data_IF_635206759334
#
_entry.id   IF_635206759334
#
_cell.length_a   1.000
_cell.length_b   1.000
_cell.length_c   1.000
_cell.angle_alpha   90.00
_cell.angle_beta   90.00
_cell.angle_gamma   90.00
#
_symmetry.space_group_name_H-M   'P 1'
#
loop_
_entity.id
_entity.type
_entity.pdbx_description
1 polymer ?
#
# COMPACT_ATOMS: atom_id res chain seq x y z
N UNK A 1 23.78 -25.73 -2.63
CA UNK A 1 24.71 -25.16 -1.23
C UNK A 1 24.86 -23.26 -1.38
N UNK A 2 25.23 -23.04 -2.53
CA UNK A 2 25.76 -21.44 -2.51
C UNK A 2 24.39 -20.33 -2.86
N UNK A 3 23.40 -20.87 -3.80
CA UNK A 3 22.15 -20.31 -4.62
C UNK A 3 21.24 -20.50 -2.71
N UNK A 4 21.25 -21.41 -2.25
CA UNK A 4 20.50 -21.46 -0.99
C UNK A 4 20.81 -20.77 0.15
N UNK A 5 22.14 -20.66 0.14
CA UNK A 5 22.83 -19.73 1.36
C UNK A 5 22.58 -18.28 0.90
N UNK A 6 22.72 -17.36 -0.25
CA UNK A 6 22.72 -16.56 -0.48
C UNK A 6 21.16 -15.74 -0.90
N UNK A 7 20.08 -17.07 -0.65
CA UNK A 7 18.63 -16.88 -0.74
C UNK A 7 18.67 -16.66 1.02
N UNK A 8 19.46 -17.70 1.94
CA UNK A 8 18.82 -17.65 3.53
C UNK A 8 19.93 -16.24 4.34
N UNK A 9 21.03 -15.46 3.28
CA UNK A 9 21.10 -14.31 3.94
C UNK A 9 20.53 -12.83 3.67
N UNK A 10 19.88 -13.22 2.33
CA UNK A 10 18.58 -11.95 1.99
C UNK A 10 17.46 -12.26 2.88
N UNK A 11 16.98 -13.45 3.17
CA UNK A 11 15.92 -13.37 4.22
C UNK A 11 16.39 -12.39 5.34
N UNK A 12 17.47 -13.14 5.78
CA UNK A 12 18.01 -12.72 7.64
C UNK A 12 18.46 -11.34 7.07
N UNK A 13 18.39 -10.79 5.72
CA UNK A 13 18.51 -8.90 5.44
C UNK A 13 17.58 -8.56 5.82
N UNK A 14 16.10 -8.67 5.63
CA UNK A 14 15.05 -8.34 5.36
C UNK A 14 14.49 -8.40 7.08
N UNK A 15 14.63 -9.42 7.77
CA UNK A 15 14.37 -8.81 9.11
C UNK A 15 14.69 -7.92 10.22
N UNK A 16 15.31 -7.24 9.46
CA UNK A 16 16.04 -6.08 10.59
C UNK A 16 15.41 -4.93 9.87
N UNK A 17 14.11 -4.68 8.88
CA UNK A 17 13.32 -4.03 8.76
C UNK A 17 12.66 -3.09 9.65
N UNK A 18 13.35 -1.86 10.20
CA UNK A 18 12.56 -1.08 11.04
C UNK A 18 11.34 -0.29 10.76
N UNK A 19 11.05 -0.52 9.38
CA UNK A 19 9.55 -0.02 8.83
C UNK A 19 8.69 -0.36 8.59
N UNK A 20 8.70 -1.55 9.14
CA UNK A 20 7.52 -2.73 9.98
C UNK A 20 7.56 -2.39 10.86
N UNK A 21 8.49 -2.24 12.13
CA UNK A 21 7.95 -2.00 13.49
C UNK A 21 7.37 -0.59 13.66
N UNK A 22 7.86 0.57 12.95
CA UNK A 22 7.24 1.75 12.79
C UNK A 22 5.75 1.85 11.98
N UNK A 23 5.87 1.35 11.50
CA UNK A 23 4.26 1.12 10.56
C UNK A 23 3.22 0.32 11.41
N UNK A 24 3.60 -0.85 12.31
CA UNK A 24 2.81 -1.50 12.77
C UNK A 24 2.23 -0.82 14.08
N UNK A 25 3.26 0.01 14.70
CA UNK A 25 3.13 0.72 15.67
C UNK A 25 2.01 2.13 15.57
N UNK A 26 2.17 2.94 14.49
CA UNK A 26 1.42 3.67 13.75
C UNK A 26 -0.30 3.18 13.55
N UNK A 27 -0.21 1.56 12.93
CA UNK A 27 -1.39 0.93 12.28
C UNK A 27 -2.38 1.01 14.31
N UNK A 28 -1.15 0.40 14.98
CA UNK A 28 -2.01 -0.16 16.16
C UNK A 28 -2.48 1.15 16.70
N UNK A 29 -1.83 2.53 16.62
CA UNK A 29 -2.42 3.35 17.40
C UNK A 29 -3.53 4.23 16.60
N UNK A 30 -3.82 4.02 15.34
CA UNK A 30 -4.83 4.58 14.29
C UNK A 30 -5.82 3.83 14.47
N UNK A 31 -5.93 2.16 15.04
CA UNK A 31 -7.08 1.57 15.41
C UNK A 31 -7.15 1.93 16.78
N UNK A 32 -6.60 2.57 17.48
CA UNK A 32 -6.54 2.30 19.06
C UNK A 32 -6.46 1.18 19.82
N UNK A 33 -5.70 0.54 19.33
CA UNK A 33 -5.00 -0.61 19.73
C UNK A 33 -4.13 -0.21 21.13
N UNK A 34 -3.91 -0.61 22.29
CA UNK A 34 -3.27 -0.07 23.77
C UNK A 34 -1.61 -0.91 23.45
N UNK A 35 -0.50 -0.13 23.31
CA UNK A 35 0.52 -0.39 23.35
C UNK A 35 1.91 -0.47 24.59
N UNK A 36 2.42 -1.36 25.08
CA UNK A 36 2.33 -1.57 26.46
C UNK A 36 3.91 -2.29 26.45
N UNK A 37 5.33 -1.07 26.00
CA UNK A 37 6.35 -1.90 26.01
C UNK A 37 7.12 -2.37 27.09
N UNK A 38 7.64 -3.69 27.08
CA UNK A 38 7.71 -4.43 28.26
C UNK A 38 9.11 -4.50 28.47
N UNK A 39 10.02 -3.80 27.71
CA UNK A 39 11.70 -4.34 27.44
C UNK A 39 11.43 -5.46 26.73
N UNK A 40 13.45 -6.04 26.61
CA UNK A 40 13.45 -6.93 26.02
C UNK A 40 13.01 -7.15 24.17
N UNK A 41 12.55 -5.94 23.76
CA UNK A 41 12.19 -6.16 22.57
C UNK A 41 10.77 -6.63 22.22
N UNK A 42 10.32 -6.58 23.37
CA UNK A 42 8.45 -7.18 23.66
C UNK A 42 7.38 -6.13 23.83
N UNK A 43 6.80 -6.09 23.00
CA UNK A 43 5.55 -5.57 23.60
C UNK A 43 4.01 -5.72 23.51
N UNK A 44 3.76 -5.22 24.55
CA UNK A 44 1.98 -6.01 25.06
C UNK A 44 0.80 -5.36 24.05
N UNK A 45 0.18 -5.93 23.33
CA UNK A 45 -0.83 -5.40 22.57
C UNK A 45 -2.08 -5.30 23.36
N UNK A 46 -3.28 -4.92 23.27
CA UNK A 46 -4.40 -5.19 24.02
C UNK A 46 -5.85 -4.64 23.36
N UNK A 47 -7.22 -4.29 23.39
CA UNK A 47 -7.69 -3.63 22.82
C UNK A 47 -8.05 -2.37 23.79
N UNK A 48 -9.29 -1.43 23.64
CA UNK A 48 -9.21 -0.66 24.23
C UNK A 48 -10.52 0.10 23.76
N UNK A 49 -11.20 0.53 24.93
CA UNK A 49 -12.34 1.65 24.64
C UNK A 49 -13.14 2.37 23.27
N UNK A 50 -11.78 2.86 22.55
CA UNK A 50 -11.73 4.42 21.64
C UNK A 50 -11.27 3.50 20.32
N UNK A 51 -11.55 1.58 20.20
CA UNK A 51 -10.90 0.78 18.79
C UNK A 51 -11.80 1.39 17.65
N UNK A 52 -11.20 1.57 16.63
CA UNK A 52 -12.08 1.92 15.15
C UNK A 52 -12.96 1.05 15.19
N UNK A 53 -12.62 -0.49 15.53
CA UNK A 53 -13.88 -1.27 15.47
C UNK A 53 -14.06 -2.14 16.79
N UNK A 54 -15.25 -2.82 17.15
CA UNK A 54 -15.56 -3.38 18.24
C UNK A 54 -14.21 -4.51 18.25
N UNK A 55 -14.17 -5.28 17.56
CA UNK A 55 -13.12 -6.43 17.46
C UNK A 55 -12.16 -6.43 16.25
N UNK A 56 -10.84 -6.50 16.64
CA UNK A 56 -9.45 -6.56 15.65
C UNK A 56 -9.09 -8.06 15.45
N UNK A 57 -9.54 -8.56 13.81
CA UNK A 57 -9.44 -9.98 13.55
C UNK A 57 -7.92 -10.45 14.53
N UNK A 58 -7.65 -11.36 15.19
CA UNK A 58 -6.86 -12.13 15.54
C UNK A 58 -6.09 -11.22 16.64
N UNK A 59 -6.31 -10.25 17.20
CA UNK A 59 -6.33 -10.04 18.86
C UNK A 59 -7.30 -10.67 19.45
N UNK A 60 -6.56 -11.12 20.62
CA UNK A 60 -7.41 -11.70 21.46
C UNK A 60 -8.60 -10.59 22.76
N UNK A 61 -9.24 -10.88 23.45
CA UNK A 61 -9.69 -10.04 24.77
C UNK A 61 -8.81 -9.60 25.31
N UNK A 62 -8.00 -10.50 26.02
CA UNK A 62 -6.44 -10.15 26.81
C UNK A 62 -5.51 -9.67 26.44
N UNK A 63 -5.43 -10.02 24.89
CA UNK A 63 -4.31 -9.28 23.99
C UNK A 63 -3.56 -10.01 23.95
N UNK A 64 -1.94 -9.67 23.44
CA UNK A 64 -0.94 -10.51 23.10
C UNK A 64 -0.01 -9.90 23.43
N UNK A 65 1.32 -10.84 23.45
CA UNK A 65 2.64 -9.80 23.59
C UNK A 65 3.39 -10.55 22.15
N UNK A 66 4.06 -9.64 21.52
CA UNK A 66 4.56 -9.17 20.25
C UNK A 66 5.97 -8.61 20.21
N UNK A 67 6.91 -9.29 19.13
CA UNK A 67 7.94 -9.10 19.20
C UNK A 67 8.36 -8.64 17.48
N UNK A 68 9.33 -7.83 17.05
CA UNK A 68 9.90 -8.53 15.59
C UNK A 68 10.74 -8.68 15.73
N UNK A 69 11.99 -9.30 16.60
CA UNK A 69 12.78 -9.88 16.33
C UNK A 69 12.80 -11.56 16.53
N UNK A 70 13.68 -11.74 15.63
CA UNK A 70 13.45 -13.41 15.39
C UNK A 70 14.76 -14.37 16.85
N UNK A 71 15.28 -13.53 17.36
CA UNK A 71 15.87 -14.35 18.05
C UNK A 71 15.09 -14.64 19.65
N UNK A 72 14.06 -13.28 19.63
CA UNK A 72 13.36 -13.15 20.93
C UNK A 72 12.48 -14.19 20.59
N UNK A 73 11.65 -14.00 19.81
CA UNK A 73 10.57 -15.07 19.43
C UNK A 73 10.87 -16.69 19.55
N UNK A 74 12.54 -16.94 19.31
CA UNK A 74 12.72 -18.42 19.50
C UNK A 74 13.19 -18.57 20.92
N UNK A 75 13.66 -17.45 21.80
CA UNK A 75 13.82 -17.83 23.14
C UNK A 75 12.19 -17.64 23.71
N UNK A 76 11.61 -17.05 23.42
CA UNK A 76 9.74 -16.84 24.32
C UNK A 76 9.41 -16.99 23.72
N UNK A 77 8.56 -18.50 23.27
CA UNK A 77 7.23 -19.21 22.82
C UNK A 77 6.18 -18.38 23.28
N UNK A 78 6.14 -17.24 24.16
CA UNK A 78 4.83 -16.59 24.86
C UNK A 78 4.64 -15.19 23.99
N UNK A 79 5.78 -15.17 23.27
CA UNK A 79 5.82 -13.62 22.28
C UNK A 79 5.65 -14.53 20.85
N UNK A 80 4.32 -13.78 20.01
CA UNK A 80 4.22 -13.43 18.67
C UNK A 80 5.32 -12.72 17.94
N UNK A 81 5.93 -13.68 17.26
CA UNK A 81 6.84 -13.18 15.77
C UNK A 81 5.90 -12.53 14.32
N UNK A 82 6.16 -11.08 14.82
CA UNK A 82 5.69 -10.01 13.87
C UNK A 82 6.54 -9.64 12.57
N UNK A 83 6.10 -9.76 11.48
CA UNK A 83 6.17 -9.96 10.18
C UNK A 83 5.47 -9.24 9.06
N UNK A 84 5.36 -8.83 8.29
CA UNK A 84 4.70 -8.69 7.15
C UNK A 84 4.06 -9.63 6.93
N UNK A 85 3.69 -10.73 6.68
CA UNK A 85 2.63 -11.80 6.90
C UNK A 85 1.91 -12.05 7.59
N UNK A 86 2.33 -11.69 8.88
CA UNK A 86 1.70 -12.14 10.24
C UNK A 86 0.07 -11.55 10.11
N UNK A 87 -0.89 -11.88 10.69
CA UNK A 87 -2.55 -12.39 10.61
C UNK A 87 -2.92 -10.84 11.19
N UNK A 88 -2.18 -10.61 12.18
CA UNK A 88 -2.61 -8.82 12.90
C UNK A 88 -2.16 -7.69 11.80
N UNK A 89 -0.90 -7.67 11.03
CA UNK A 89 -0.55 -7.06 10.13
C UNK A 89 -1.51 -6.92 9.27
N UNK A 90 -1.70 -8.21 8.37
CA UNK A 90 -2.73 -8.39 7.19
C UNK A 90 -4.31 -7.88 7.45
N UNK A 91 -4.73 -8.00 8.34
CA UNK A 91 -6.02 -7.68 8.50
C UNK A 91 -6.20 -6.16 9.20
N UNK A 92 -4.71 -5.78 9.72
CA UNK A 92 -5.16 -4.51 9.84
C UNK A 92 -4.99 -3.44 8.48
N UNK A 93 -4.03 -3.78 7.94
CA UNK A 93 -4.01 -3.44 6.53
C UNK A 93 -5.42 -3.64 6.03
N UNK A 94 -6.09 -4.42 5.65
CA UNK A 94 -7.59 -5.01 4.92
C UNK A 94 -8.37 -4.13 6.03
N UNK A 95 -8.42 -3.42 7.12
CA UNK A 95 -9.02 -3.21 7.48
C UNK A 95 -9.30 -1.56 7.18
N UNK A 96 -8.01 -0.76 6.96
CA UNK A 96 -7.76 0.01 6.72
C UNK A 96 -7.84 0.55 5.25
N UNK A 97 -7.67 -0.64 4.61
CA UNK A 97 -7.72 -0.44 2.57
C UNK A 97 -8.87 -0.77 2.42
N UNK A 98 -9.87 -1.37 3.12
CA UNK A 98 -11.36 -1.86 2.70
C UNK A 98 -11.86 -0.94 3.66
N UNK A 99 -11.97 0.19 4.81
CA UNK A 99 -12.82 1.07 4.73
C UNK A 99 -12.44 2.36 3.65
N UNK A 100 -13.32 3.33 4.14
CA UNK A 100 -12.99 5.04 3.79
C UNK A 100 -12.23 5.85 4.86
N UNK A 101 -11.86 5.43 5.54
CA UNK A 101 -10.92 6.42 6.51
C UNK A 101 -9.64 6.57 6.13
N UNK A 102 -9.71 7.87 5.94
CA UNK A 102 -8.42 8.44 5.79
C UNK A 102 -8.30 8.58 4.00
N UNK A 103 -9.64 8.18 3.48
CA UNK A 103 -9.72 8.28 1.97
C UNK A 103 -10.00 10.19 1.63
N UNK A 104 -10.43 10.98 2.61
CA UNK A 104 -10.65 12.84 2.35
C UNK A 104 -9.98 13.05 3.73
N UNK A 105 -9.34 14.34 3.07
CA UNK A 105 -9.02 14.98 4.35
C UNK A 105 -8.86 16.88 3.49
N UNK A 106 -8.92 17.55 4.60
CA UNK A 106 -8.73 18.79 4.47
C UNK A 106 -7.08 19.29 5.12
N UNK A 107 -6.15 20.02 4.67
CA UNK A 107 -5.21 20.62 5.46
C UNK A 107 -4.89 22.10 5.16
N UNK A 108 -4.11 22.99 6.05
CA UNK A 108 -3.52 23.92 5.74
C UNK A 108 -1.88 23.91 5.40
N UNK A 109 -1.65 24.58 4.33
CA UNK A 109 -0.33 24.55 4.39
C UNK A 109 0.19 26.51 4.56
N UNK A 110 1.03 26.33 5.24
CA UNK A 110 1.92 27.86 6.20
C UNK A 110 2.91 28.41 5.49
N UNK A 111 2.76 29.20 4.13
CA UNK A 111 3.98 28.63 3.16
C UNK A 111 3.67 30.37 3.06
N UNK A 112 4.56 31.65 3.37
CA UNK A 112 4.56 32.68 2.90
C UNK A 112 5.57 33.27 1.47
N UNK A 113 5.42 32.10 0.71
CA UNK A 113 6.40 32.32 -0.55
C UNK A 113 5.19 32.06 -1.54
N UNK A 114 4.30 31.52 -1.19
CA UNK A 114 3.07 31.19 -2.03
C UNK A 114 1.63 32.07 -1.63
N UNK A 115 0.74 32.81 -2.73
CA UNK A 115 -0.29 33.10 -2.55
C UNK A 115 -0.96 32.78 -1.46
N UNK A 116 -1.63 33.19 -1.13
CA UNK A 116 -3.13 33.07 0.31
C UNK A 116 -4.28 32.22 -0.87
N UNK A 117 -4.55 31.65 -0.11
CA UNK A 117 -6.06 30.76 -1.31
C UNK A 117 -5.30 29.91 -2.62
N UNK A 118 -3.74 29.90 -2.95
CA UNK A 118 -4.05 28.60 -3.30
C UNK A 118 -4.47 27.37 -3.36
N UNK A 119 -4.63 26.84 -4.08
CA UNK A 119 -5.41 25.51 -3.75
C UNK A 119 -4.55 24.14 -4.72
N UNK A 120 -3.82 23.12 -3.80
CA UNK A 120 -3.51 22.29 -4.19
C UNK A 120 -4.27 20.75 -4.11
N UNK A 121 -4.40 19.94 -5.05
CA UNK A 121 -4.95 18.78 -4.26
C UNK A 121 -3.75 17.45 -4.74
N UNK A 122 -3.90 16.82 -3.81
CA UNK A 122 -3.46 16.04 -3.68
C UNK A 122 -4.53 14.55 -3.66
N UNK A 123 -4.41 13.87 -4.42
CA UNK A 123 -5.05 12.43 -5.45
C UNK A 123 -3.65 11.26 -5.06
N UNK A 124 -4.82 10.32 -4.72
CA UNK A 124 -3.87 8.80 -4.52
C UNK A 124 -5.26 8.25 -5.13
N UNK A 125 -4.71 7.94 -6.24
CA UNK A 125 -5.36 6.65 -7.43
C UNK A 125 -4.27 5.59 -7.04
N UNK A 126 -5.19 4.03 -7.39
CA UNK A 126 -4.93 3.11 -7.41
C UNK A 126 -5.17 2.24 -8.44
N UNK A 127 -4.04 1.35 -9.01
CA UNK A 127 -4.02 0.95 -10.39
C UNK A 127 -4.24 -0.52 -9.70
N UNK A 128 -5.25 -1.34 -9.97
CA UNK A 128 -5.07 -2.56 -9.91
C UNK A 128 -6.44 -3.49 -10.49
N UNK A 129 -6.20 -4.82 -10.78
CA UNK A 129 -6.61 -5.65 -11.56
C UNK A 129 -7.39 -6.60 -10.72
N UNK A 130 -8.83 -6.72 -11.05
CA UNK A 130 -9.80 -8.02 -10.58
C UNK A 130 -9.41 -9.31 -10.94
N UNK A 131 -8.93 -9.87 -10.17
CA UNK A 131 -8.61 -11.18 -10.50
C UNK A 131 -8.95 -12.37 -9.65
N UNK A 132 -9.30 -13.52 -9.77
CA UNK A 132 -9.22 -14.68 -8.89
C UNK A 132 -7.60 -14.57 -8.01
N UNK A 133 -7.52 -15.14 -6.80
CA UNK A 133 -6.28 -14.89 -5.92
C UNK A 133 -5.36 -16.03 -7.11
N UNK A 134 -5.64 -17.39 -7.26
CA UNK A 134 -4.76 -17.92 -7.66
C UNK A 134 -4.09 -17.23 -9.01
N UNK A 135 -4.61 -16.71 -10.01
CA UNK A 135 -3.77 -15.77 -10.80
C UNK A 135 -2.90 -15.06 -10.28
N UNK A 136 -2.37 -14.30 -8.62
CA UNK A 136 -1.28 -14.04 -8.38
C UNK A 136 -1.04 -12.82 -8.56
N UNK A 137 -1.69 -12.09 -9.65
CA UNK A 137 -1.53 -11.09 -10.11
C UNK A 137 -0.68 -9.65 -9.45
N UNK A 138 -0.84 -9.50 -7.68
CA UNK A 138 0.07 -9.46 -7.00
C UNK A 138 1.76 -9.42 -7.34
N UNK A 139 2.15 -10.27 -8.05
CA UNK A 139 3.23 -10.65 -8.38
C UNK A 139 4.11 -9.28 -9.52
N UNK A 140 2.90 -8.93 -10.34
CA UNK A 140 3.13 -8.43 -11.09
C UNK A 140 2.53 -6.97 -11.16
N UNK A 141 1.28 -6.74 -10.85
CA UNK A 141 0.65 -5.47 -10.74
C UNK A 141 -0.64 -5.52 -8.93
N UNK A 142 0.27 -5.46 -7.88
CA UNK A 142 -0.52 -5.43 -6.43
C UNK A 142 -1.09 -4.31 -6.33
N UNK A 143 -2.21 -3.68 -6.19
CA UNK A 143 -2.66 -2.72 -5.89
C UNK A 143 -2.19 -1.30 -5.43
N UNK A 144 -1.49 -0.89 -6.95
CA UNK A 144 0.02 0.08 -6.70
C UNK A 144 -1.08 1.32 -6.68
N UNK A 145 -0.29 2.60 -5.30
CA UNK A 145 -0.77 3.47 -5.73
C UNK A 145 -0.18 4.29 -6.69
N UNK A 146 -0.88 5.69 -7.04
CA UNK A 146 -0.31 6.67 -8.07
C UNK A 146 -0.30 7.88 -7.37
N UNK A 147 0.34 8.65 -6.76
CA UNK A 147 0.25 9.65 -6.27
C UNK A 147 0.61 11.24 -6.95
N UNK A 148 -0.34 11.58 -6.48
CA UNK A 148 -0.92 13.43 -7.39
C UNK A 148 -0.94 13.94 -6.77
N UNK A 149 0.02 15.64 -7.05
CA UNK A 149 -0.14 17.05 -6.30
C UNK A 149 -0.51 17.75 -7.20
N UNK A 150 -1.89 17.95 -7.67
CA UNK A 150 -2.16 19.00 -8.79
C UNK A 150 -2.52 20.47 -8.47
N UNK A 151 -2.08 21.58 -9.24
CA UNK A 151 -2.58 22.83 -8.74
C UNK A 151 -3.85 22.86 -9.56
N UNK A 152 -4.27 24.75 -9.69
CA UNK A 152 -5.63 24.90 -10.05
C UNK A 152 -5.10 25.00 -11.98
N UNK A 153 -4.21 24.98 -12.42
CA UNK A 153 -3.61 24.94 -13.80
C UNK A 153 -3.52 23.18 -14.02
N UNK A 154 -4.04 22.40 -13.17
CA UNK A 154 -3.62 20.90 -13.57
C UNK A 154 -2.22 20.34 -13.67
N UNK A 155 -1.37 21.12 -13.01
CA UNK A 155 0.08 20.30 -12.92
C UNK A 155 0.04 19.97 -11.79
N UNK A 156 1.13 18.78 -12.53
CA UNK A 156 1.42 17.76 -11.27
C UNK A 156 2.81 17.62 -10.68
N UNK A 157 2.63 18.22 -9.40
CA UNK A 157 3.85 18.41 -8.57
C UNK A 157 4.40 17.16 -7.48
N UNK A 158 3.95 16.16 -7.62
CA UNK A 158 4.52 14.60 -6.94
C UNK A 158 5.68 14.49 -7.20
N UNK A 159 6.21 14.10 -8.24
CA UNK A 159 7.76 13.77 -8.89
C UNK A 159 7.88 15.07 -7.70
N UNK A 160 8.27 16.37 -7.40
CA UNK A 160 9.07 17.07 -6.88
C UNK A 160 8.59 17.77 -5.57
N UNK A 161 7.65 16.84 -4.78
CA UNK A 161 6.88 17.15 -3.41
C UNK A 161 7.14 15.37 -2.87
N UNK A 162 7.58 15.11 -2.41
CA UNK A 162 8.19 14.02 -1.61
C UNK A 162 6.98 14.12 -0.59
N UNK A 163 6.29 12.91 -0.05
CA UNK A 163 5.15 13.25 0.94
C UNK A 163 5.36 13.43 2.29
N UNK A 164 6.57 12.77 2.58
CA UNK A 164 6.62 12.35 4.26
C UNK A 164 7.04 14.45 4.07
N UNK A 165 7.81 14.67 4.19
CA UNK A 165 8.41 16.10 4.05
C UNK A 165 7.05 17.14 3.66
N UNK A 166 6.35 16.88 2.95
CA UNK A 166 4.95 17.81 2.55
C UNK A 166 4.01 18.17 3.55
N UNK A 167 3.98 16.52 4.04
CA UNK A 167 3.11 16.15 4.96
C UNK A 167 2.75 17.05 6.34
N UNK A 168 4.50 16.87 6.76
CA UNK A 168 5.33 17.51 7.95
C UNK A 168 4.75 19.00 8.37
N UNK A 169 4.19 19.31 7.24
CA UNK A 169 4.22 20.84 6.97
C UNK A 169 2.82 21.16 7.18
N UNK A 170 2.05 20.47 6.81
CA UNK A 170 0.15 20.69 6.84
C UNK A 170 0.08 20.85 8.55
N UNK A 171 -1.23 21.35 8.72
CA UNK A 171 -2.12 21.75 10.05
C UNK A 171 -3.38 21.22 9.38
N UNK A 172 -3.71 20.42 10.19
CA UNK A 172 -5.21 20.61 10.58
C UNK A 172 -7.06 21.44 10.62
N UNK A 173 -7.29 21.79 9.92
CA UNK A 173 -8.35 22.60 10.38
C UNK A 173 -9.39 22.20 11.07
N UNK A 174 -10.60 23.16 11.75
CA UNK A 174 -11.23 22.80 12.51
C UNK A 174 -12.34 22.41 11.59
N UNK A 175 -13.50 21.69 12.09
CA UNK A 175 -14.68 21.20 11.04
C UNK A 175 -15.40 22.81 10.55
N UNK A 176 -15.68 23.43 11.33
CA UNK A 176 -16.57 24.84 11.15
C UNK A 176 -15.64 25.43 9.72
N UNK A 177 -14.65 26.02 10.07
CA UNK A 177 -13.86 26.68 8.90
C UNK A 177 -13.76 26.02 7.32
N UNK A 178 -13.24 24.72 7.84
CA UNK A 178 -13.18 23.60 6.69
C UNK A 178 -14.43 23.51 5.95
N UNK A 179 -15.51 22.91 6.22
CA UNK A 179 -16.70 23.02 5.64
C UNK A 179 -17.28 24.09 4.96
N UNK A 180 -16.79 25.37 5.62
CA UNK A 180 -17.27 26.87 4.48
C UNK A 180 -16.40 26.59 3.56
N UNK A 181 -14.86 26.19 4.15
CA UNK A 181 -13.62 26.31 2.69
C UNK A 181 -13.99 25.57 1.58
N UNK A 182 -14.29 24.56 2.10
CA UNK A 182 -14.53 22.80 1.29
C UNK A 182 -15.85 23.97 0.12
N UNK A 183 -16.86 24.05 0.87
CA UNK A 183 -17.97 24.69 0.09
C UNK A 183 -17.60 25.87 -1.05
N UNK A 184 -16.69 26.78 -0.56
CA UNK A 184 -16.18 27.97 -1.58
C UNK A 184 -15.50 27.54 -2.92
N UNK A 185 -14.63 26.28 -2.79
CA UNK A 185 -14.23 25.92 -3.75
C UNK A 185 -14.55 24.55 -4.73
N UNK A 186 -15.52 24.18 -4.03
CA UNK A 186 -16.39 23.20 -4.69
C UNK A 186 -15.95 22.67 -6.01
N UNK A 187 -16.53 24.03 -7.03
CA UNK A 187 -16.46 24.33 -8.42
C UNK A 187 -14.49 23.88 -9.18
N UNK A 188 -13.86 24.47 -8.46
CA UNK A 188 -12.49 24.94 -8.51
C UNK A 188 -12.24 23.04 -8.44
N UNK A 189 -12.27 22.72 -7.65
CA UNK A 189 -11.67 21.11 -6.83
C UNK A 189 -12.31 20.16 -8.00
N UNK A 190 -13.38 20.35 -8.70
CA UNK A 190 -14.04 19.42 -9.25
C UNK A 190 -13.81 19.78 -10.81
N UNK A 191 -13.24 21.06 -11.02
CA UNK A 191 -12.33 21.21 -12.44
C UNK A 191 -11.12 20.24 -12.55
N UNK A 192 -10.34 20.29 -11.31
CA UNK A 192 -8.84 20.15 -10.70
C UNK A 192 -9.22 18.47 -10.90
N UNK A 193 -9.94 17.94 -11.01
CA UNK A 193 -10.33 16.87 -10.75
C UNK A 193 -10.11 16.08 -12.38
N UNK A 194 -11.20 16.64 -12.67
CA UNK A 194 -11.18 16.61 -13.95
C UNK A 194 -10.28 16.08 -15.03
N UNK A 195 -8.90 17.09 -15.12
CA UNK A 195 -7.72 17.69 -15.44
C UNK A 195 -7.06 16.44 -14.83
N UNK A 196 -6.71 16.14 -13.36
CA UNK A 196 -6.14 15.18 -13.28
C UNK A 196 -6.16 13.88 -13.22
N UNK A 197 -7.50 13.57 -13.70
CA UNK A 197 -8.26 11.77 -14.30
C UNK A 197 -7.13 11.37 -15.78
N UNK A 198 -7.25 13.00 -16.82
CA UNK A 198 -6.78 12.60 -18.02
C UNK A 198 -5.06 12.39 -17.56
N UNK A 199 -4.15 12.87 -16.51
CA UNK A 199 -2.86 12.92 -16.46
C UNK A 199 -2.88 11.55 -16.08
N UNK A 200 -3.72 10.90 -15.26
CA UNK A 200 -3.03 10.02 -14.25
C UNK A 200 -3.23 8.49 -15.29
N UNK A 201 -4.45 8.84 -16.10
CA UNK A 201 -4.45 7.07 -17.34
C UNK A 201 -3.10 7.09 -17.71
N UNK A 202 -2.40 8.02 -18.26
CA UNK A 202 -0.76 7.94 -18.79
C UNK A 202 -0.01 7.02 -17.88
N UNK A 203 -0.09 7.76 -16.70
CA UNK A 203 1.05 6.69 -15.59
C UNK A 203 0.31 5.40 -15.70
N UNK A 204 -1.30 5.17 -14.98
CA UNK A 204 -0.94 4.41 -15.31
C UNK A 204 -1.22 2.94 -16.18
N UNK A 205 -1.58 3.39 -17.36
CA UNK A 205 -1.25 2.35 -18.21
C UNK A 205 0.51 2.71 -18.69
N UNK A 206 1.02 3.19 -18.06
CA UNK A 206 2.62 2.54 -18.05
C UNK A 206 2.74 1.54 -17.05
N UNK A 207 2.20 1.69 -15.77
CA UNK A 207 2.13 0.77 -14.83
C UNK A 207 1.65 -0.67 -15.61
N UNK A 208 0.80 -0.72 -15.95
CA UNK A 208 -0.09 -2.12 -16.96
C UNK A 208 0.95 -2.64 -17.69
N UNK A 209 1.47 -1.70 -18.44
CA UNK A 209 2.21 -1.86 -19.52
C UNK A 209 3.73 -2.78 -19.04
N UNK A 210 3.99 -1.93 -18.31
CA UNK A 210 5.32 -2.58 -17.22
C UNK A 210 5.24 -3.87 -16.32
N UNK A 211 3.97 -4.32 -16.10
CA UNK A 211 3.25 -5.55 -15.19
C UNK A 211 3.35 -7.00 -16.63
N UNK A 212 3.03 -6.23 -17.87
CA UNK A 212 2.63 -6.86 -18.83
C UNK A 212 3.61 -7.39 -19.26
N UNK A 213 4.65 -6.95 -19.36
CA UNK A 213 5.54 -6.62 -19.96
C UNK A 213 6.88 -7.72 -19.30
N UNK A 214 6.63 -7.59 -17.71
CA UNK A 214 7.68 -8.33 -16.57
C UNK A 214 6.68 -9.82 -16.30
N UNK A 215 5.25 -9.72 -16.59
CA UNK A 215 4.62 -11.11 -16.69
C UNK A 215 4.92 -11.97 -17.43
N UNK A 216 4.46 -11.60 -18.92
CA UNK A 216 5.02 -12.04 -20.45
C UNK A 216 6.74 -12.44 -20.00
N UNK A 217 7.08 -12.16 -19.96
CA UNK A 217 9.10 -12.34 -19.75
C UNK A 217 9.21 -13.50 -18.73
N UNK A 218 8.91 -13.32 -17.51
CA UNK A 218 8.79 -14.07 -16.33
C UNK A 218 8.14 -15.36 -16.47
N UNK A 219 6.83 -15.66 -16.83
CA UNK A 219 6.17 -16.46 -17.12
C UNK A 219 6.61 -17.55 -18.47
N UNK A 220 6.78 -16.64 -19.52
CA UNK A 220 7.44 -17.50 -20.87
C UNK A 220 8.86 -18.20 -20.31
N UNK A 221 9.93 -17.24 -19.51
CA UNK A 221 10.68 -17.92 -19.36
C UNK A 221 10.48 -18.93 -18.26
N UNK A 222 9.32 -19.21 -17.70
CA UNK A 222 9.42 -20.71 -17.08
C UNK A 222 8.93 -21.63 -17.58
N UNK A 223 8.00 -21.29 -18.43
CA UNK A 223 7.28 -22.49 -19.53
C UNK A 223 8.51 -22.78 -20.59
N UNK A 224 9.16 -22.10 -21.11
CA UNK A 224 10.18 -22.42 -21.90
C UNK A 224 11.52 -23.42 -20.71
N UNK A 225 12.01 -23.10 -19.31
CA UNK A 225 12.39 -24.11 -18.70
C UNK A 225 11.91 -25.27 -18.24
N UNK A 226 10.28 -25.71 -18.52
CA UNK A 226 9.70 -26.80 -18.02
C UNK A 226 9.27 -27.56 -19.39
N UNK A 227 9.61 -26.95 -20.66
CA UNK A 227 9.43 -27.34 -22.44
C UNK A 227 10.73 -28.47 -21.99
N UNK A 228 11.88 -27.35 -21.94
CA UNK A 228 13.36 -28.04 -22.19
C UNK A 228 13.73 -29.13 -20.57
N UNK A 229 13.00 -28.98 -19.83
CA UNK A 229 13.27 -30.15 -18.77
C UNK A 229 12.08 -31.02 -19.14
N UNK A 230 11.34 -31.48 -19.66
CA UNK A 230 9.85 -32.17 -20.02
C UNK A 230 10.89 -33.90 -21.22
N UNK A 231 11.43 -32.44 -21.97
CA UNK A 231 12.36 -33.09 -22.93
C UNK A 231 13.51 -34.13 -22.58
N UNK A 232 13.97 -34.26 -21.67
CA UNK A 232 15.04 -34.53 -20.50
C UNK A 232 14.44 -35.67 -19.23
N UNK A 233 13.43 -35.31 -18.71
CA UNK A 233 12.57 -35.75 -17.56
C UNK A 233 11.15 -36.11 -17.84
N UNK A 234 11.00 -37.50 -18.06
CA UNK A 234 9.54 -38.11 -18.20
C UNK A 234 8.70 -37.80 -16.83
N UNK A 235 9.30 -37.49 -16.01
CA UNK A 235 7.88 -37.20 -15.06
C UNK A 235 7.72 -36.02 -15.01
N UNK A 236 7.71 -34.99 -16.19
CA UNK A 236 6.74 -33.49 -16.16
C UNK A 236 5.90 -33.99 -17.02
N UNK A 237 4.77 -33.90 -16.44
CA UNK A 237 3.24 -34.24 -17.24
C UNK A 237 3.19 -33.21 -18.02
N UNK A 238 2.09 -33.20 -19.14
CA UNK A 238 1.75 -32.40 -20.47
C UNK A 238 0.58 -31.73 -19.62
N UNK A 239 -0.14 -31.57 -18.62
CA UNK A 239 -0.95 -30.55 -17.60
C UNK A 239 -0.26 -29.40 -16.85
N UNK A 240 1.22 -30.04 -16.72
CA UNK A 240 1.65 -28.92 -15.97
C UNK A 240 2.06 -27.48 -16.52
N UNK A 241 2.40 -28.26 -18.30
CA UNK A 241 2.78 -27.02 -19.13
C UNK A 241 1.73 -26.61 -19.75
N UNK A 242 0.46 -27.11 -20.00
CA UNK A 242 -1.17 -26.72 -20.11
C UNK A 242 -1.74 -25.46 -18.87
N UNK A 243 -1.23 -26.29 -17.63
CA UNK A 243 -1.49 -24.92 -16.79
C UNK A 243 -0.54 -23.66 -16.60
N UNK A 244 0.73 -23.73 -16.86
CA UNK A 244 1.18 -22.24 -17.38
C UNK A 244 0.94 -22.32 -18.12
N UNK A 245 0.88 -22.42 -19.12
CA UNK A 245 0.41 -21.68 -20.71
C UNK A 245 -1.37 -20.78 -20.30
N UNK A 246 -2.21 -21.85 -19.36
CA UNK A 246 -3.50 -21.30 -19.20
C UNK A 246 -3.10 -20.14 -18.32
N UNK A 247 -2.64 -20.08 -16.90
CA UNK A 247 -2.16 -19.39 -16.53
C UNK A 247 -1.80 -18.00 -16.81
N UNK A 248 -0.53 -18.16 -17.82
CA UNK A 248 0.12 -17.31 -18.42
C UNK A 248 -0.90 -16.67 -19.60
N UNK A 249 -2.10 -17.16 -20.53
CA UNK A 249 -3.13 -16.35 -21.03
C UNK A 249 -4.28 -15.84 -19.82
N UNK A 250 -4.78 -16.04 -18.85
CA UNK A 250 -5.50 -15.30 -18.20
C UNK A 250 -5.28 -14.36 -17.26
N UNK A 251 -3.26 -14.34 -16.91
CA UNK A 251 -2.65 -13.09 -16.07
C UNK A 251 -2.50 -11.52 -17.20
N UNK A 252 -2.21 -12.50 -18.46
CA UNK A 252 -2.30 -11.58 -19.71
C UNK A 252 -3.63 -10.69 -19.71
N UNK A 253 -4.74 -11.68 -19.76
CA UNK A 253 -6.05 -10.98 -19.96
C UNK A 253 -6.25 -10.24 -18.86
N UNK A 254 -6.14 -10.64 -17.86
CA UNK A 254 -6.55 -9.68 -16.39
C UNK A 254 -5.75 -8.56 -15.94
N UNK A 255 -4.52 -8.45 -16.79
CA UNK A 255 -3.95 -6.76 -16.79
C UNK A 255 -4.24 -6.68 -17.87
N UNK A 256 -4.48 -6.75 -18.57
CA UNK A 256 -5.22 -6.08 -19.87
C UNK A 256 -6.70 -5.57 -19.71
N UNK A 257 -7.25 -5.78 -18.64
CA UNK A 257 -8.52 -5.36 -18.18
C UNK A 257 -8.01 -4.59 -17.06
N UNK A 258 -6.67 -4.55 -16.57
CA UNK A 258 -6.60 -3.73 -15.02
C UNK A 258 -7.22 -1.79 -15.54
N UNK A 259 -7.07 -1.73 -14.26
CA UNK A 259 -7.71 -0.28 -14.21
C UNK A 259 -7.40 0.06 -13.03
N UNK A 260 -7.56 2.27 -13.14
CA UNK A 260 -7.39 2.77 -11.48
C UNK A 260 -8.55 3.30 -11.25
N UNK A 261 -8.74 3.58 -10.17
CA UNK A 261 -10.11 4.42 -9.43
C UNK A 261 -9.09 5.42 -8.29
N UNK A 262 -9.74 6.40 -8.23
CA UNK A 262 -9.46 7.33 -7.02
C UNK A 262 -9.79 7.12 -5.64
N UNK A 263 -8.65 6.77 -4.70
CA UNK A 263 -8.93 5.93 -3.54
C UNK A 263 -8.88 6.74 -2.27
N UNK A 264 -7.68 7.97 -2.65
CA UNK A 264 -7.79 9.25 -1.49
C UNK A 264 -7.82 10.86 -1.92
N UNK A 265 -8.36 11.70 -1.47
CA UNK A 265 -7.96 12.88 -2.01
C UNK A 265 -8.08 14.02 -0.59
N UNK A 266 -6.69 14.78 -0.92
CA UNK A 266 -6.55 15.67 0.12
C UNK A 266 -6.44 17.07 -0.04
N UNK A 267 -7.62 18.29 0.12
CA UNK A 267 -7.55 19.47 -0.28
C UNK A 267 -6.37 20.54 0.59
N UNK A 268 -5.56 21.03 0.12
CA UNK A 268 -4.73 21.68 0.87
C UNK A 268 -5.17 23.13 0.20
N UNK A 269 -4.86 23.94 1.35
CA UNK A 269 -5.07 25.10 1.06
C UNK A 269 -3.73 26.16 1.86
N UNK A 270 -3.56 27.02 1.07
CA UNK A 270 -2.14 28.21 1.22
C UNK A 270 -3.01 29.23 2.13
N UNK A 271 -2.26 29.11 3.56
CA UNK A 271 -2.56 30.42 4.24
C UNK A 271 -1.26 31.01 4.50
N UNK A 272 -0.69 32.41 5.34
CA UNK A 272 -0.09 32.98 5.62
C UNK A 272 0.04 32.37 7.49
N UNK A 273 -1.22 32.53 7.83
CA UNK A 273 -1.54 32.49 8.94
C UNK A 273 -1.19 30.76 9.82
#
# INVERSE_FOLDING_TARGET
>A
MKKSQALAEAISEQDNDTNLVSFAMNLFDIVGINQDDRGDNMVVITPSDHMLVPDFPGLQEDGCTITFERDVALSREDAQFVTWEHPIIRNGLDLILSGDTGSCALSLLKNKALPVGTLLLELVYVVEAKAPKQLQLNRFLPPTPVRMLVDKNGTNLAAQVEFESFNRQLSAVNRHTGSKLVNAVQSDVHAILQVAEEKVADAAQALIDAAREEADEKLSAELSRLEALKAVNPNIRDDELAAIETNRQQVMEALSQANWRLDALRLIVVTHQ
#
